data_IF_001895458091
#
_entry.id   IF_001895458091
#
_cell.length_a   1.000
_cell.length_b   1.000
_cell.length_c   1.000
_cell.angle_alpha   90.00
_cell.angle_beta   90.00
_cell.angle_gamma   90.00
#
_symmetry.space_group_name_H-M   'P 1'
#
loop_
_entity.id
_entity.type
_entity.pdbx_description
1 polymer ?
#
# COMPACT_ATOMS: atom_id res chain seq x y z
N UNK A 1 -23.70 9.80 -33.88
CA UNK A 1 -22.78 8.89 -32.78
C UNK A 1 -22.81 9.95 -32.32
N UNK A 2 -23.11 9.64 -30.67
CA UNK A 2 -22.89 10.49 -29.73
C UNK A 2 -21.07 9.63 -29.23
N UNK A 3 -20.32 10.87 -29.02
CA UNK A 3 -18.64 10.17 -29.05
C UNK A 3 -18.44 9.12 -28.08
N UNK A 4 -17.51 7.87 -27.69
CA UNK A 4 -17.38 7.58 -26.67
C UNK A 4 -16.74 8.19 -25.76
N UNK A 5 -17.30 7.99 -24.78
CA UNK A 5 -16.90 9.20 -23.63
C UNK A 5 -15.61 8.27 -22.99
N UNK A 6 -14.53 8.74 -22.87
CA UNK A 6 -13.18 8.43 -22.86
C UNK A 6 -13.14 8.64 -20.98
N UNK A 7 -12.53 7.01 -19.96
CA UNK A 7 -12.51 7.06 -18.45
C UNK A 7 -11.10 6.44 -18.66
N UNK A 8 -10.16 7.46 -18.46
CA UNK A 8 -8.93 7.00 -17.81
C UNK A 8 -8.80 6.97 -16.48
N UNK A 9 -8.21 5.80 -15.80
CA UNK A 9 -7.81 5.51 -14.31
C UNK A 9 -6.64 5.58 -13.82
N UNK A 10 -6.16 6.08 -12.93
CA UNK A 10 -4.50 5.88 -12.58
C UNK A 10 -4.82 4.71 -11.33
N UNK A 11 -3.96 3.85 -11.21
CA UNK A 11 -4.11 2.84 -10.41
C UNK A 11 -5.01 1.63 -10.60
N UNK A 12 -4.87 0.90 -10.47
CA UNK A 12 -5.32 -0.78 -10.41
C UNK A 12 -5.74 -1.90 -9.97
N UNK A 13 -5.57 -1.59 -8.40
CA UNK A 13 -5.73 -2.50 -7.35
C UNK A 13 -7.07 -2.57 -6.80
N UNK A 14 -7.58 -1.96 -5.79
CA UNK A 14 -8.77 -1.83 -4.86
C UNK A 14 -9.68 -0.75 -5.70
N UNK A 15 -9.71 0.64 -5.09
CA UNK A 15 -10.78 1.51 -5.90
C UNK A 15 -10.68 1.98 -7.26
N UNK A 16 -9.48 1.24 -8.20
CA UNK A 16 -9.08 2.25 -9.60
C UNK A 16 -10.00 0.78 -10.38
N UNK A 17 -10.02 -0.89 -9.96
CA UNK A 17 -10.65 -1.95 -10.52
C UNK A 17 -11.89 -1.79 -9.78
N UNK A 18 -12.48 -1.57 -8.99
CA UNK A 18 -14.04 -0.83 -8.65
C UNK A 18 -14.46 -0.25 -9.03
N UNK A 19 -14.04 0.59 -9.13
CA UNK A 19 -14.55 2.18 -10.56
C UNK A 19 -14.60 1.41 -11.71
N UNK A 20 -13.58 1.09 -12.67
CA UNK A 20 -13.74 0.84 -14.14
C UNK A 20 -14.69 -0.52 -14.27
N UNK A 21 -14.82 -1.44 -13.07
CA UNK A 21 -15.91 -2.37 -12.95
C UNK A 21 -17.16 -1.69 -12.86
N UNK A 22 -17.93 -1.04 -12.21
CA UNK A 22 -18.76 0.14 -12.32
C UNK A 22 -18.99 0.47 -13.09
N UNK A 23 -17.96 1.63 -13.31
CA UNK A 23 -18.44 2.69 -14.95
C UNK A 23 -19.17 1.46 -15.97
N UNK A 24 -18.22 0.16 -16.48
CA UNK A 24 -18.58 0.06 -17.31
C UNK A 24 -19.87 -1.28 -17.40
N UNK A 25 -20.58 -1.54 -15.84
CA UNK A 25 -22.26 -1.54 -15.65
C UNK A 25 -23.18 -0.14 -16.11
N UNK A 26 -22.38 0.80 -16.38
CA UNK A 26 -23.30 2.00 -16.10
C UNK A 26 -23.19 2.52 -17.69
N UNK A 27 -22.18 2.09 -18.40
CA UNK A 27 -21.84 2.54 -19.56
C UNK A 27 -21.06 1.17 -20.92
N UNK A 28 -21.98 0.91 -21.55
CA UNK A 28 -21.54 -0.32 -22.47
C UNK A 28 -19.99 0.31 -23.18
N UNK A 29 -21.00 1.75 -23.73
CA UNK A 29 -19.99 2.29 -24.96
C UNK A 29 -19.09 3.04 -24.29
N UNK A 30 -18.78 3.24 -23.05
CA UNK A 30 -17.43 4.26 -22.56
C UNK A 30 -16.17 3.22 -23.06
N UNK A 31 -15.24 4.54 -23.36
CA UNK A 31 -14.32 3.96 -23.70
C UNK A 31 -12.95 3.72 -22.52
N UNK A 32 -13.02 2.56 -21.32
CA UNK A 32 -11.85 2.92 -20.42
C UNK A 32 -11.19 1.97 -20.54
N UNK A 33 -9.45 2.39 -20.38
CA UNK A 33 -8.13 2.43 -19.67
C UNK A 33 -8.07 2.97 -18.02
N UNK A 34 -6.81 1.90 -17.95
CA UNK A 34 -6.50 1.26 -16.49
C UNK A 34 -5.29 1.33 -16.67
N UNK A 35 -4.39 2.39 -16.22
CA UNK A 35 -2.77 2.49 -15.98
C UNK A 35 -2.34 1.55 -14.22
N UNK A 36 -1.97 1.20 -14.32
CA UNK A 36 -1.06 0.80 -13.34
C UNK A 36 0.60 0.79 -13.41
N UNK A 37 1.65 1.24 -12.54
CA UNK A 37 2.98 1.46 -12.45
C UNK A 37 3.51 -0.53 -12.13
N UNK A 38 2.27 -0.74 -11.27
CA UNK A 38 2.99 -2.44 -10.72
C UNK A 38 2.73 -3.11 -12.30
N UNK A 39 3.51 -4.31 -11.95
CA UNK A 39 3.84 -5.79 -12.63
C UNK A 39 1.97 -6.30 -12.59
N UNK A 40 0.83 -6.39 -11.40
CA UNK A 40 -0.10 -6.68 -11.35
C UNK A 40 -1.29 -5.81 -11.05
N UNK A 41 -2.33 -5.96 -11.70
CA UNK A 41 -3.56 -5.09 -11.45
C UNK A 41 -4.67 -6.14 -10.53
N UNK A 42 -5.45 -5.79 -9.72
CA UNK A 42 -6.65 -6.24 -8.79
C UNK A 42 -6.00 -7.20 -8.01
N UNK A 43 -5.17 -6.98 -6.72
CA UNK A 43 -4.68 -8.19 -6.14
C UNK A 43 -5.19 -7.98 -4.51
N UNK A 44 -5.23 -9.25 -4.18
CA UNK A 44 -5.67 -9.14 -2.72
C UNK A 44 -4.40 -8.38 -1.34
N UNK A 45 -4.49 -6.85 -1.25
CA UNK A 45 -3.64 -6.39 -0.45
C UNK A 45 -3.15 -7.01 0.64
N UNK A 46 -4.20 -7.60 1.53
CA UNK A 46 -4.55 -8.15 2.84
C UNK A 46 -4.36 -9.33 2.84
N UNK A 47 -4.13 -10.38 1.36
CA UNK A 47 -3.54 -11.69 1.31
C UNK A 47 -2.12 -11.77 1.39
N UNK A 48 -1.07 -10.51 1.28
CA UNK A 48 0.38 -9.99 0.84
C UNK A 48 0.87 -10.66 2.39
N UNK A 49 0.62 -10.52 3.70
CA UNK A 49 0.94 -11.52 4.99
C UNK A 49 0.95 -12.84 4.96
N UNK A 50 -0.63 -13.18 4.37
CA UNK A 50 -0.68 -14.41 4.29
C UNK A 50 0.13 -15.29 3.50
N UNK A 51 0.68 -14.57 2.08
CA UNK A 51 1.64 -15.43 0.86
C UNK A 51 3.12 -15.44 1.58
N UNK A 52 3.41 -14.41 2.70
CA UNK A 52 4.76 -14.42 3.22
C UNK A 52 4.72 -15.45 4.13
N UNK A 53 3.63 -16.16 5.09
CA UNK A 53 3.42 -16.58 6.18
C UNK A 53 3.17 -17.87 5.66
N UNK A 54 3.36 -18.14 4.12
CA UNK A 54 3.14 -19.46 3.77
C UNK A 54 1.77 -20.10 3.85
N UNK A 55 0.80 -19.44 4.29
CA UNK A 55 -0.61 -19.88 4.11
C UNK A 55 -1.50 -19.82 2.81
N UNK A 56 -0.94 -18.63 2.05
CA UNK A 56 -1.15 -19.06 0.76
C UNK A 56 0.27 -19.03 0.25
N UNK A 57 -0.20 -20.33 -0.15
CA UNK A 57 0.77 -21.15 -1.59
C UNK A 57 1.17 -20.43 -2.72
N UNK A 58 0.51 -19.98 -3.39
CA UNK A 58 0.75 -19.84 -4.43
C UNK A 58 0.62 -18.63 -4.86
N UNK A 59 1.81 -17.75 -5.54
CA UNK A 59 1.00 -15.75 -6.08
C UNK A 59 0.01 -15.53 -6.68
N UNK A 60 -0.20 -16.82 -7.34
CA UNK A 60 -1.39 -16.45 -8.25
C UNK A 60 -2.99 -16.44 -7.34
N UNK A 61 -2.88 -16.71 -6.47
CA UNK A 61 -3.83 -16.78 -5.28
C UNK A 61 -4.02 -15.67 -5.16
N UNK A 62 -3.04 -14.79 -4.97
CA UNK A 62 -3.42 -13.62 -4.58
C UNK A 62 -4.25 -12.77 -5.83
N UNK A 63 -3.90 -12.78 -7.08
CA UNK A 63 -4.71 -12.34 -8.08
C UNK A 63 -6.44 -12.28 -7.94
N UNK A 64 -6.73 -11.12 -8.28
CA UNK A 64 -8.37 -11.49 -7.78
C UNK A 64 -8.93 -11.20 -9.23
N UNK A 65 -8.29 -10.03 -10.29
CA UNK A 65 -8.53 -10.23 -11.50
C UNK A 65 -7.33 -9.89 -12.39
N UNK A 66 -7.25 -10.41 -13.72
CA UNK A 66 -5.98 -10.34 -14.76
C UNK A 66 -6.65 -9.30 -15.65
N UNK A 67 -5.90 -8.69 -16.47
CA UNK A 67 -5.43 -7.86 -17.61
C UNK A 67 -6.64 -8.72 -18.70
N UNK A 68 -6.41 -9.87 -18.90
CA UNK A 68 -7.37 -10.66 -19.72
C UNK A 68 -8.79 -10.80 -18.91
N UNK A 69 -9.14 -10.46 -17.70
CA UNK A 69 -10.53 -10.85 -17.33
C UNK A 69 -11.29 -9.32 -17.47
N UNK A 70 -10.42 -8.66 -17.19
CA UNK A 70 -10.78 -7.07 -17.52
C UNK A 70 -11.13 -7.14 -18.96
N UNK A 71 -10.61 -7.41 -19.51
CA UNK A 71 -10.51 -7.12 -21.51
C UNK A 71 -11.77 -8.20 -21.74
N UNK A 72 -11.37 -9.43 -21.36
CA UNK A 72 -12.68 -10.39 -22.17
C UNK A 72 -14.58 -9.97 -21.02
N UNK A 73 -14.55 -9.95 -20.29
CA UNK A 73 -15.62 -9.84 -19.44
C UNK A 73 -15.77 -8.58 -19.17
N UNK A 74 -15.13 -7.15 -19.28
CA UNK A 74 -15.77 -6.04 -19.06
C UNK A 74 -15.63 -4.71 -20.05
N UNK A 75 -14.56 -5.55 -21.20
CA UNK A 75 -14.21 -4.53 -22.35
C UNK A 75 -13.20 -3.37 -21.58
N UNK A 76 -12.55 -3.61 -20.71
CA UNK A 76 -11.56 -3.04 -19.93
C UNK A 76 -10.25 -2.96 -20.44
N UNK A 77 -9.47 -1.90 -20.87
CA UNK A 77 -7.96 -2.26 -20.99
C UNK A 77 -7.33 -1.33 -20.35
N UNK A 78 -6.23 -2.63 -19.74
CA UNK A 78 -5.66 -2.55 -18.64
C UNK A 78 -3.76 -2.83 -18.97
N UNK A 79 -3.38 -1.25 -18.43
CA UNK A 79 -1.91 -0.81 -19.22
C UNK A 79 -0.73 -1.11 -18.04
N UNK A 80 -0.29 -2.38 -17.24
CA UNK A 80 0.28 -2.87 -16.74
C UNK A 80 1.89 -1.63 -17.09
N UNK A 81 2.82 -1.78 -15.91
CA UNK A 81 3.80 -1.06 -16.12
C UNK A 81 4.10 0.56 -16.81
N UNK A 82 2.94 0.88 -16.55
CA UNK A 82 2.55 2.39 -17.52
C UNK A 82 2.48 3.35 -16.54
N UNK A 83 3.03 3.99 -16.11
CA UNK A 83 2.95 4.93 -14.78
C UNK A 83 2.46 6.49 -15.36
N UNK A 84 1.23 6.76 -14.90
CA UNK A 84 0.75 8.06 -15.27
C UNK A 84 2.18 9.25 -14.54
N UNK A 85 2.62 10.37 -15.09
CA UNK A 85 3.80 11.32 -14.59
C UNK A 85 3.16 12.57 -14.29
N UNK A 86 2.44 12.75 -15.39
CA UNK A 86 1.48 13.96 -15.52
C UNK A 86 -0.08 13.89 -15.76
N UNK A 87 -0.62 15.36 -15.65
CA UNK A 87 -1.81 15.83 -15.65
C UNK A 87 -1.93 17.02 -16.60
N UNK A 88 -2.28 17.36 -17.66
CA UNK A 88 -2.58 18.72 -17.93
C UNK A 88 -4.07 18.75 -17.85
N UNK A 89 -4.39 19.26 -17.65
CA UNK A 89 -6.17 19.69 -16.65
C UNK A 89 -6.36 20.73 -17.66
N UNK A 90 -6.08 21.35 -18.71
CA UNK A 90 -6.67 22.44 -19.58
C UNK A 90 -6.60 21.53 -20.84
N UNK A 91 -5.99 21.00 -20.82
CA UNK A 91 -5.92 20.39 -22.36
C UNK A 91 -6.86 18.46 -22.14
N UNK A 92 -7.07 18.40 -20.99
CA UNK A 92 -7.35 17.35 -20.42
C UNK A 92 -6.76 16.02 -20.75
N UNK A 93 -5.66 16.07 -20.86
CA UNK A 93 -4.64 14.96 -20.67
C UNK A 93 -3.79 14.43 -20.05
N UNK A 94 -3.53 13.31 -20.26
CA UNK A 94 -2.21 12.57 -19.18
C UNK A 94 -1.31 12.18 -19.95
N UNK A 95 0.12 12.06 -19.08
CA UNK A 95 1.62 11.88 -19.68
C UNK A 95 1.28 10.66 -19.03
N UNK A 96 2.04 9.59 -19.96
CA UNK A 96 2.13 7.86 -19.27
C UNK A 96 4.13 7.94 -20.05
N UNK A 97 4.05 7.50 -18.83
CA UNK A 97 5.74 6.80 -18.96
C UNK A 97 5.63 4.93 -18.95
N UNK A 98 6.02 4.34 -20.47
CA UNK A 98 5.74 3.54 -20.16
C UNK A 98 7.31 2.88 -19.80
N UNK A 99 7.53 1.86 -18.65
CA UNK A 99 8.26 1.52 -17.27
C UNK A 99 9.43 1.01 -17.67
N UNK A 100 8.94 -0.43 -19.24
CA UNK A 100 10.01 -1.00 -19.90
C UNK A 100 10.74 -0.30 -20.78
N UNK A 101 10.52 0.57 -21.69
CA UNK A 101 11.01 1.15 -22.84
C UNK A 101 11.33 2.61 -22.26
N UNK A 102 10.98 3.17 -21.49
CA UNK A 102 11.00 4.79 -21.08
C UNK A 102 10.82 5.37 -22.16
N UNK A 103 9.48 5.25 -22.84
CA UNK A 103 8.98 6.02 -23.55
C UNK A 103 7.91 6.96 -23.22
N UNK A 104 7.71 7.74 -23.33
CA UNK A 104 6.49 8.73 -23.11
C UNK A 104 5.49 9.09 -23.96
N UNK A 105 4.09 8.69 -23.66
CA UNK A 105 2.95 9.06 -24.21
C UNK A 105 2.14 9.94 -23.59
N UNK A 106 1.24 10.65 -24.42
CA UNK A 106 -0.01 11.77 -24.14
C UNK A 106 -1.11 10.95 -24.69
N UNK A 107 -2.10 11.11 -23.72
CA UNK A 107 -3.77 10.16 -23.78
C UNK A 107 -4.55 10.84 -23.20
N UNK A 108 -5.41 11.61 -24.25
CA UNK A 108 -6.51 12.72 -23.99
C UNK A 108 -7.89 11.78 -22.87
N UNK A 109 -8.46 12.16 -21.85
CA UNK A 109 -9.89 12.04 -21.00
C UNK A 109 -10.97 12.84 -21.63
N UNK A 110 -12.32 12.30 -20.89
CA UNK A 110 -13.21 13.18 -20.63
C UNK A 110 -13.39 13.09 -19.42
N UNK A 111 -13.13 12.16 -18.65
CA UNK A 111 -13.30 11.88 -17.02
C UNK A 111 -12.21 11.26 -16.68
N UNK A 112 -11.41 11.71 -15.51
CA UNK A 112 -9.86 10.74 -15.08
C UNK A 112 -10.40 10.45 -13.57
N UNK A 113 -9.81 9.54 -13.11
CA UNK A 113 -10.44 8.67 -11.98
C UNK A 113 -9.10 8.64 -11.25
N UNK A 114 -8.19 9.19 -10.35
CA UNK A 114 -7.21 8.66 -9.58
C UNK A 114 -7.70 8.05 -8.37
N UNK A 115 -7.02 6.90 -8.21
CA UNK A 115 -6.66 5.72 -7.12
C UNK A 115 -4.95 5.75 -7.22
N UNK A 116 -4.10 6.19 -6.98
CA UNK A 116 -2.86 5.92 -6.96
C UNK A 116 -2.39 4.97 -5.21
N UNK A 117 -3.62 5.24 -4.39
CA UNK A 117 -3.19 4.53 -3.30
C UNK A 117 -2.73 4.82 -1.89
N UNK A 118 -1.94 4.71 -1.16
CA UNK A 118 -0.63 5.14 -0.27
C UNK A 118 0.69 3.95 -0.59
N UNK A 119 1.41 4.93 -0.04
CA UNK A 119 2.83 4.31 0.20
C UNK A 119 3.50 3.61 1.45
N UNK A 120 3.92 3.64 1.96
CA UNK A 120 4.53 2.91 3.19
C UNK A 120 5.33 4.03 3.77
N UNK A 121 5.10 3.96 4.85
CA UNK A 121 6.04 5.19 5.50
C UNK A 121 7.49 4.64 5.52
N UNK A 122 9.00 5.47 5.40
CA UNK A 122 9.42 4.84 5.09
C UNK A 122 10.52 6.15 6.12
N UNK A 123 11.20 6.13 7.17
CA UNK A 123 11.74 7.43 8.43
C UNK A 123 12.91 7.37 7.63
N UNK A 124 13.67 8.48 7.48
CA UNK A 124 15.08 9.07 7.73
C UNK A 124 15.97 8.93 8.74
N UNK A 125 15.76 7.17 8.95
CA UNK A 125 16.91 6.55 10.11
C UNK A 125 18.43 6.07 9.21
N UNK A 126 18.98 6.35 10.32
CA UNK A 126 20.62 5.99 9.58
C UNK A 126 20.43 4.10 9.77
N UNK A 127 21.19 3.82 8.40
CA UNK A 127 21.09 2.30 8.38
C UNK A 127 19.98 1.69 7.68
N UNK A 128 18.51 3.05 7.16
CA UNK A 128 17.26 2.18 7.23
C UNK A 128 17.57 1.81 5.51
N UNK A 129 18.68 1.65 4.64
CA UNK A 129 18.95 1.30 3.14
C UNK A 129 19.35 0.15 3.26
N UNK A 130 19.53 -0.69 4.28
CA UNK A 130 20.52 -2.03 4.40
C UNK A 130 19.77 -2.92 4.04
N UNK A 131 20.38 -4.14 3.35
CA UNK A 131 19.61 -5.12 3.17
C UNK A 131 19.18 -5.84 4.10
N UNK A 132 17.55 -6.38 4.28
CA UNK A 132 16.73 -7.60 4.82
C UNK A 132 15.99 -6.50 5.65
N UNK A 133 15.71 -4.92 5.40
CA UNK A 133 14.76 -4.09 6.05
C UNK A 133 13.38 -3.88 4.74
N UNK A 134 13.02 -4.09 4.94
CA UNK A 134 11.56 -4.33 4.27
C UNK A 134 10.28 -3.74 4.70
N UNK A 135 9.81 -3.21 3.86
CA UNK A 135 8.53 -2.64 3.71
C UNK A 135 7.12 -3.62 2.91
N UNK A 136 5.49 -3.74 3.01
CA UNK A 136 5.49 -4.58 2.66
C UNK A 136 3.88 -3.51 2.02
N UNK A 137 3.88 -3.47 0.96
CA UNK A 137 2.38 -2.85 -0.42
C UNK A 137 2.38 -3.57 -1.26
N UNK A 138 3.08 -4.63 -1.88
CA UNK A 138 2.65 -5.41 -3.30
C UNK A 138 3.39 -6.43 -3.54
N UNK A 139 2.87 -7.50 -4.63
CA UNK A 139 3.47 -8.83 -4.16
C UNK A 139 4.83 -8.65 -4.79
N UNK A 140 5.47 -8.07 -5.16
CA UNK A 140 6.96 -7.89 -5.46
C UNK A 140 7.69 -8.04 -3.96
N UNK A 141 6.91 -6.85 -3.12
CA UNK A 141 7.66 -6.64 -1.87
C UNK A 141 7.55 -8.18 -0.78
N UNK A 142 6.27 -8.83 -1.25
CA UNK A 142 6.00 -10.21 -0.45
C UNK A 142 6.97 -11.21 -0.48
N UNK A 143 7.52 -11.30 -2.06
CA UNK A 143 8.06 -12.22 -2.64
C UNK A 143 9.36 -12.38 -2.49
N UNK A 144 9.97 -10.34 -1.88
CA UNK A 144 11.49 -10.65 -2.12
C UNK A 144 11.71 -11.05 -0.25
N UNK A 145 10.94 -10.83 0.48
CA UNK A 145 10.35 -10.94 2.04
C UNK A 145 10.31 -12.58 2.23
N UNK A 146 9.75 -13.32 1.00
CA UNK A 146 9.73 -14.60 1.25
C UNK A 146 11.39 -15.60 0.77
N UNK A 147 11.74 -14.94 -0.19
CA UNK A 147 12.72 -15.09 -0.49
C UNK A 147 14.31 -14.88 0.48
N UNK A 148 13.81 -13.81 1.21
CA UNK A 148 15.24 -13.47 2.45
C UNK A 148 14.89 -14.71 3.15
N UNK A 149 13.93 -15.02 3.59
CA UNK A 149 13.79 -15.88 4.54
C UNK A 149 14.19 -16.95 3.87
N UNK A 150 14.01 -17.89 2.98
CA UNK A 150 14.24 -18.98 2.66
C UNK A 150 15.66 -19.15 2.14
N UNK A 151 16.44 -18.29 1.85
CA UNK A 151 17.72 -17.84 1.22
C UNK A 151 18.71 -17.80 2.42
N UNK A 152 18.54 -17.09 3.09
CA UNK A 152 19.61 -16.49 4.58
C UNK A 152 18.86 -17.44 5.40
N UNK A 153 18.30 -18.23 5.86
CA UNK A 153 17.33 -19.51 6.71
C UNK A 153 17.09 -18.11 7.78
N UNK A 154 16.42 -17.47 7.96
CA UNK A 154 16.53 -16.43 8.89
C UNK A 154 15.25 -16.98 10.09
N UNK A 155 16.08 -16.72 11.49
CA UNK A 155 15.63 -16.92 12.00
C UNK A 155 14.79 -15.96 13.18
N UNK A 156 15.42 -14.73 13.11
CA UNK A 156 14.64 -13.71 13.68
C UNK A 156 14.24 -12.54 12.94
N UNK A 157 12.84 -12.20 13.32
CA UNK A 157 12.18 -11.11 12.51
C UNK A 157 11.97 -9.88 13.81
N UNK A 158 12.30 -8.32 13.40
CA UNK A 158 11.95 -7.16 13.85
C UNK A 158 10.73 -6.76 13.33
N UNK A 159 9.65 -6.92 13.47
CA UNK A 159 8.46 -6.13 13.26
C UNK A 159 8.60 -4.70 14.20
N UNK A 160 8.25 -3.46 13.26
CA UNK A 160 8.82 -2.25 13.20
C UNK A 160 7.26 -1.50 12.98
N UNK A 161 6.58 -1.52 14.45
CA UNK A 161 5.07 -0.75 14.17
C UNK A 161 4.24 -1.69 14.78
N UNK A 162 2.95 -1.94 15.75
CA UNK A 162 2.25 -2.90 16.32
C UNK A 162 0.41 -2.37 15.65
N UNK A 163 0.90 -1.58 14.31
CA UNK A 163 -0.57 -1.65 13.56
C UNK A 163 -1.60 -3.42 12.90
N UNK A 164 -2.25 -2.63 12.18
CA UNK A 164 -2.75 -3.90 11.32
C UNK A 164 -1.60 -4.64 10.80
N UNK A 165 -0.75 -4.24 9.95
CA UNK A 165 -0.31 -4.76 9.08
C UNK A 165 0.75 -5.20 9.99
N UNK A 166 1.37 -4.70 11.05
CA UNK A 166 2.18 -5.21 11.58
C UNK A 166 1.97 -6.58 12.48
N UNK A 167 0.44 -6.56 13.53
CA UNK A 167 0.04 -7.87 13.92
C UNK A 167 -0.08 -8.88 12.74
N UNK A 168 -0.38 -8.68 11.75
CA UNK A 168 -0.59 -9.76 10.81
C UNK A 168 0.37 -10.54 10.09
N UNK A 169 1.12 -9.19 9.87
CA UNK A 169 2.88 -9.74 9.81
C UNK A 169 3.48 -10.49 11.29
N UNK A 170 3.66 -10.09 12.29
CA UNK A 170 4.12 -11.21 13.62
C UNK A 170 3.46 -12.37 13.26
N UNK A 171 2.50 -12.88 13.22
CA UNK A 171 1.42 -14.03 13.28
C UNK A 171 1.82 -14.63 12.30
N UNK A 172 2.04 -14.28 10.78
CA UNK A 172 2.75 -14.70 9.63
C UNK A 172 4.32 -15.26 9.79
N UNK A 173 4.98 -14.72 10.15
CA UNK A 173 6.44 -15.04 10.52
C UNK A 173 6.43 -15.89 11.89
N UNK A 174 5.92 -16.18 12.52
CA UNK A 174 5.57 -17.07 13.31
C UNK A 174 5.27 -18.36 12.89
N UNK A 175 4.16 -18.12 12.22
CA UNK A 175 3.59 -19.17 11.32
C UNK A 175 4.86 -19.85 10.51
N UNK A 176 5.69 -19.09 9.87
CA UNK A 176 6.92 -19.99 9.31
C UNK A 176 8.29 -20.20 10.23
N UNK A 177 7.77 -19.99 11.66
CA UNK A 177 8.95 -20.47 12.56
C UNK A 177 10.11 -19.54 12.93
N UNK A 178 9.52 -18.00 12.88
CA UNK A 178 10.83 -17.19 13.28
C UNK A 178 10.38 -16.84 14.53
N UNK A 179 11.02 -16.04 15.40
CA UNK A 179 11.34 -15.70 16.63
C UNK A 179 10.97 -13.92 16.01
N UNK A 180 9.91 -13.63 16.87
CA UNK A 180 9.27 -12.21 16.71
C UNK A 180 9.41 -11.05 17.67
N UNK A 181 10.42 -10.15 17.31
CA UNK A 181 10.22 -8.93 18.00
C UNK A 181 9.47 -7.82 17.43
N UNK A 182 8.60 -7.29 18.33
CA UNK A 182 7.68 -6.27 18.09
C UNK A 182 8.67 -5.01 18.58
N UNK A 183 8.51 -3.92 18.25
CA UNK A 183 8.43 -2.57 18.67
C UNK A 183 7.52 -1.63 18.56
N UNK A 184 6.64 -0.85 19.26
CA UNK A 184 5.91 0.39 19.41
C UNK A 184 5.79 1.36 20.09
N UNK A 185 6.00 2.08 18.70
CA UNK A 185 6.02 3.81 19.97
C UNK A 185 5.08 3.79 20.92
N UNK A 186 3.57 3.23 20.76
CA UNK A 186 2.83 4.07 21.37
C UNK A 186 2.69 2.67 23.08
N UNK A 187 1.59 2.94 24.09
CA UNK A 187 1.64 2.23 24.74
C UNK A 187 0.64 0.36 24.53
N UNK A 188 0.66 0.30 23.51
CA UNK A 188 -0.27 -0.50 23.16
C UNK A 188 0.28 -0.91 21.79
N UNK A 189 -0.20 -1.96 21.06
CA UNK A 189 -0.53 -2.52 19.85
C UNK A 189 -1.56 -2.42 19.40
N UNK A 190 -2.29 -2.08 18.00
CA UNK A 190 -3.65 -1.43 17.42
C UNK A 190 -3.94 -0.22 18.16
N UNK A 191 -3.32 0.68 18.78
CA UNK A 191 -3.44 1.95 19.17
C UNK A 191 -4.96 3.04 18.86
N UNK A 192 -5.18 2.42 17.24
CA UNK A 192 -6.83 2.43 17.29
C UNK A 192 -8.12 1.79 18.22
N UNK A 193 -7.50 0.92 18.96
CA UNK A 193 -8.26 -0.14 19.79
C UNK A 193 -8.65 0.10 20.89
N UNK A 194 -9.12 0.45 21.28
CA UNK A 194 -9.59 0.84 23.44
C UNK A 194 -9.00 -0.09 23.56
N UNK A 195 -8.20 0.37 24.68
CA UNK A 195 -7.08 -0.18 25.74
C UNK A 195 -7.58 -1.58 26.46
N UNK A 196 -9.03 -1.32 26.62
CA UNK A 196 -9.49 -2.62 27.68
C UNK A 196 -9.53 -3.93 26.71
N UNK A 197 -9.62 -3.51 25.32
CA UNK A 197 -9.85 -4.75 24.08
C UNK A 197 -8.25 -5.43 23.72
N UNK A 198 -7.48 -4.78 24.41
CA UNK A 198 -6.04 -5.18 23.92
C UNK A 198 -5.23 -6.00 24.75
N UNK A 199 -5.86 -5.83 25.64
CA UNK A 199 -5.28 -7.07 26.99
C UNK A 199 -4.99 -8.22 26.17
N UNK A 200 -6.30 -9.05 25.73
CA UNK A 200 -6.11 -10.57 24.86
C UNK A 200 -5.35 -10.57 24.28
N UNK A 201 -5.33 -9.41 23.10
CA UNK A 201 -4.08 -9.64 21.97
C UNK A 201 -2.77 -9.52 23.06
N UNK A 202 -2.23 -8.62 23.81
CA UNK A 202 -1.06 -8.41 24.50
C UNK A 202 -0.66 -9.80 25.14
N UNK A 203 -1.62 -10.36 25.83
CA UNK A 203 -1.53 -11.73 26.38
C UNK A 203 -1.40 -12.90 25.30
N UNK A 204 -1.93 -13.26 24.52
CA UNK A 204 -1.74 -13.73 23.09
C UNK A 204 -0.34 -13.75 22.24
N UNK A 205 0.16 -12.38 22.34
CA UNK A 205 1.16 -12.14 21.61
C UNK A 205 2.60 -12.87 22.82
N UNK A 206 2.62 -12.83 23.71
CA UNK A 206 3.17 -13.11 24.97
C UNK A 206 3.75 -14.51 24.92
N UNK A 207 1.93 -15.29 24.79
CA UNK A 207 2.26 -16.42 25.21
C UNK A 207 2.70 -17.23 23.72
N UNK A 208 2.64 -16.94 22.60
CA UNK A 208 3.09 -16.73 21.39
C UNK A 208 4.94 -17.01 21.17
N UNK A 209 5.40 -16.54 22.61
CA UNK A 209 6.57 -16.18 22.30
C UNK A 209 7.15 -14.67 21.40
N UNK A 210 6.68 -13.84 21.42
CA UNK A 210 6.72 -12.71 20.61
C UNK A 210 7.57 -11.58 21.94
N UNK A 211 8.67 -10.69 21.46
CA UNK A 211 9.23 -10.19 22.30
C UNK A 211 8.91 -8.97 22.13
N UNK A 212 8.20 -8.04 22.74
CA UNK A 212 7.33 -7.17 22.66
C UNK A 212 7.83 -5.70 23.12
N UNK A 213 8.18 -4.44 22.93
CA UNK A 213 8.60 -3.60 23.14
C UNK A 213 7.72 -2.31 22.78
N UNK A 214 6.96 -1.93 23.61
CA UNK A 214 5.98 -0.69 23.91
C UNK A 214 6.69 0.83 24.51
N UNK A 215 6.57 1.65 23.76
CA UNK A 215 6.65 2.97 24.57
C UNK A 215 8.38 3.44 23.86
N UNK A 216 8.31 2.66 22.92
CA UNK A 216 10.01 2.28 22.18
C UNK A 216 10.29 2.59 20.78
N UNK A 217 10.97 3.31 19.89
CA UNK A 217 11.13 3.30 18.84
C UNK A 217 12.57 2.93 18.27
N UNK A 218 12.39 2.68 17.26
CA UNK A 218 14.10 2.34 16.40
C UNK A 218 14.90 3.82 15.93
N UNK A 219 16.12 4.20 16.56
CA UNK A 219 16.87 4.97 16.28
C UNK A 219 17.49 4.49 14.92
N UNK A 220 18.34 3.68 14.59
CA UNK A 220 18.93 3.63 13.51
C UNK A 220 19.75 1.95 13.26
N UNK A 221 19.39 1.72 12.05
CA UNK A 221 20.06 0.45 12.05
C UNK A 221 21.66 -0.08 11.84
N UNK A 222 22.96 -1.10 12.06
CA UNK A 222 23.58 -1.13 11.29
C UNK A 222 23.93 -2.48 10.93
N UNK A 223 24.78 -2.81 10.06
CA UNK A 223 25.30 -4.21 9.63
C UNK A 223 26.16 -4.66 10.97
N UNK A 224 25.33 -6.05 10.96
CA UNK A 224 26.66 -7.10 11.97
C UNK A 224 26.93 -8.07 11.04
N UNK A 225 27.29 -9.17 11.65
CA UNK A 225 27.82 -9.90 10.55
C UNK A 225 27.39 -10.73 9.85
N UNK A 226 27.61 -10.99 8.57
CA UNK A 226 26.76 -11.55 7.38
C UNK A 226 25.42 -11.10 7.03
N UNK A 227 24.24 -11.29 7.06
CA UNK A 227 22.92 -10.74 6.72
C UNK A 227 22.41 -10.21 8.15
N UNK A 228 22.66 -10.63 9.20
CA UNK A 228 22.42 -9.73 10.36
C UNK A 228 22.83 -8.53 10.81
N UNK A 229 21.10 -7.67 10.88
CA UNK A 229 21.39 -6.71 11.28
C UNK A 229 21.16 -6.48 12.88
N UNK A 230 22.24 -5.01 13.34
CA UNK A 230 21.97 -4.41 14.64
C UNK A 230 20.78 -3.55 14.87
N UNK A 231 20.21 -3.45 15.44
CA UNK A 231 19.15 -2.20 15.94
C UNK A 231 18.98 -1.66 17.56
N UNK A 232 19.14 -0.41 17.70
CA UNK A 232 19.57 0.99 18.09
C UNK A 232 18.05 1.06 18.60
N UNK A 233 17.20 1.00 19.56
CA UNK A 233 15.89 1.56 19.65
C UNK A 233 16.23 2.76 21.31
N UNK A 234 15.75 4.22 21.20
CA UNK A 234 15.49 4.79 21.93
C UNK A 234 15.51 4.79 23.31
N UNK A 235 15.19 3.43 23.90
CA UNK A 235 15.62 3.09 25.04
C UNK A 235 17.14 3.31 25.41
N UNK A 236 17.68 2.90 24.17
CA UNK A 236 19.10 2.60 24.29
C UNK A 236 19.35 1.21 24.25
N UNK A 237 18.69 -0.17 24.32
CA UNK A 237 18.40 -1.13 23.95
C UNK A 237 18.94 -1.35 22.45
N UNK A 238 19.68 -2.51 22.39
CA UNK A 238 20.12 -3.38 21.11
C UNK A 238 19.63 -4.56 20.63
N UNK A 239 18.91 -4.77 20.07
CA UNK A 239 18.58 -5.63 19.03
C UNK A 239 19.05 -6.60 17.69
N UNK A 240 19.74 -7.65 17.60
CA UNK A 240 20.13 -8.28 16.58
C UNK A 240 19.10 -9.18 16.41
N UNK A 241 19.08 -8.97 14.56
CA UNK A 241 17.96 -9.56 13.71
C UNK A 241 18.29 -10.05 12.75
N UNK A 242 17.30 -10.96 12.04
CA UNK A 242 17.90 -11.55 10.64
C UNK A 242 17.20 -10.56 8.72
N UNK A 243 16.28 -9.91 9.61
CA UNK A 243 14.91 -8.93 9.11
C UNK A 243 14.02 -8.19 9.84
N UNK A 244 13.70 -7.15 8.88
CA UNK A 244 13.12 -6.31 9.76
C UNK A 244 12.23 -6.01 8.92
N UNK A 245 10.70 -5.37 9.37
CA UNK A 245 9.41 -5.24 8.53
C UNK A 245 9.31 -3.70 9.14
N UNK A 246 9.30 -2.67 7.94
CA UNK A 246 8.69 -1.50 8.33
C UNK A 246 7.24 -1.63 8.44
N UNK A 247 6.36 -1.68 9.63
CA UNK A 247 5.06 -1.49 9.68
C UNK A 247 4.58 0.09 10.33
N UNK A 248 5.16 1.20 10.22
CA UNK A 248 4.78 2.57 10.85
C UNK A 248 3.74 3.06 10.34
N UNK A 249 3.00 2.81 9.24
CA UNK A 249 2.21 3.01 8.55
C UNK A 249 2.12 4.00 6.95
N UNK A 250 1.35 3.83 6.58
CA UNK A 250 1.32 4.77 5.06
C UNK A 250 0.88 6.19 4.94
N UNK A 251 1.21 6.52 3.96
CA UNK A 251 1.20 8.13 3.90
C UNK A 251 0.29 8.29 1.87
N UNK A 252 -0.69 8.89 1.89
CA UNK A 252 -1.83 9.28 0.63
C UNK A 252 -0.38 9.42 -0.29
N UNK A 253 -0.82 8.69 -1.60
CA UNK A 253 0.05 9.13 -2.88
C UNK A 253 -0.85 10.28 -3.58
N UNK A 254 -0.31 11.50 -2.99
CA UNK A 254 -0.78 12.27 -3.44
C UNK A 254 -0.12 13.42 -4.77
N UNK A 255 1.28 12.68 -5.24
CA UNK A 255 2.04 13.58 -6.06
C UNK A 255 1.50 13.94 -6.72
N UNK A 256 1.30 13.06 -7.86
CA UNK A 256 0.43 13.50 -9.27
C UNK A 256 -0.54 13.87 -9.16
N UNK A 257 -1.65 14.52 -8.10
CA UNK A 257 -2.49 15.59 -8.34
C UNK A 257 -2.18 16.76 -7.56
N UNK A 258 -1.08 16.44 -6.78
CA UNK A 258 -0.43 18.31 -6.29
C UNK A 258 0.27 18.90 -7.51
N UNK A 259 1.09 18.07 -8.09
CA UNK A 259 1.71 18.32 -9.11
C UNK A 259 0.91 19.13 -10.27
N UNK A 260 -0.39 18.25 -10.68
CA UNK A 260 -1.27 19.41 -11.44
C UNK A 260 -2.53 20.02 -11.03
N UNK A 261 -1.86 20.56 -9.24
CA UNK A 261 -2.56 21.68 -9.32
C UNK A 261 -3.74 21.63 -8.44
N UNK A 262 -4.04 20.02 -8.35
CA UNK A 262 -5.51 19.51 -7.75
C UNK A 262 -5.20 19.78 -5.94
N UNK A 263 -6.49 20.30 -5.06
CA UNK A 263 -6.59 20.39 -3.85
C UNK A 263 -5.92 19.13 -3.13
N UNK A 264 -5.17 19.56 -2.37
CA UNK A 264 -4.66 18.63 -0.76
C UNK A 264 -5.25 18.79 0.05
N UNK A 265 -5.78 18.07 0.83
CA UNK A 265 -6.60 18.39 2.34
C UNK A 265 -5.99 18.11 3.56
N UNK A 266 -6.30 18.82 4.68
CA UNK A 266 -5.10 18.95 6.02
C UNK A 266 -4.62 18.09 6.37
N UNK A 267 -5.10 16.85 5.92
CA UNK A 267 -4.84 15.42 6.13
C UNK A 267 -3.90 14.68 5.24
N UNK A 268 -3.38 15.41 4.41
CA UNK A 268 -2.49 15.30 3.22
C UNK A 268 -3.28 14.19 2.11
N UNK A 269 -4.64 13.72 1.94
CA UNK A 269 -5.20 13.01 1.24
C UNK A 269 -5.77 14.12 0.14
N UNK A 270 -6.12 13.65 -1.03
CA UNK A 270 -6.65 14.09 -2.22
C UNK A 270 -8.36 14.64 -1.55
N UNK A 271 -8.35 16.02 -1.95
CA UNK A 271 -9.46 16.71 -1.32
C UNK A 271 -10.51 16.35 -2.68
N UNK A 272 -11.24 15.66 -1.85
CA UNK A 272 -12.76 15.21 -2.49
C UNK A 272 -14.27 15.76 -2.27
N UNK A 273 -14.82 15.88 -3.10
CA UNK A 273 -16.61 16.25 -2.38
C UNK A 273 -17.48 14.54 -2.04
N UNK A 274 -18.88 14.51 -1.65
CA UNK A 274 -19.34 13.66 -1.24
C UNK A 274 -19.61 12.45 -2.54
N UNK A 275 -19.05 13.09 -3.81
CA UNK A 275 -19.48 12.47 -4.99
C UNK A 275 -17.79 12.17 -5.26
N UNK A 276 -17.30 11.73 -4.54
CA UNK A 276 -15.83 12.23 -5.43
C UNK A 276 -14.75 12.54 -5.73
N UNK A 277 -15.40 13.89 -6.34
CA UNK A 277 -15.17 14.78 -7.31
C UNK A 277 -14.11 15.52 -6.63
N UNK A 278 -12.30 15.38 -7.64
CA UNK A 278 -11.81 16.49 -6.85
C UNK A 278 -11.94 18.35 -7.19
N UNK A 279 -11.29 19.16 -7.17
CA UNK A 279 -11.17 20.27 -7.18
C UNK A 279 -11.21 20.62 -8.47
N UNK A 280 -10.90 19.75 -9.29
CA UNK A 280 -11.18 19.83 -11.43
C UNK A 280 -12.41 18.78 -11.28
N UNK A 281 -13.59 19.46 -11.78
CA UNK A 281 -14.90 19.02 -12.35
C UNK A 281 -14.59 17.76 -13.52
N UNK A 282 -13.61 17.18 -13.95
CA UNK A 282 -13.56 15.91 -14.92
C UNK A 282 -12.75 14.99 -14.31
N UNK A 283 -12.45 15.38 -12.73
CA UNK A 283 -11.36 14.43 -12.07
C UNK A 283 -11.71 14.29 -10.93
N UNK A 284 -12.38 12.90 -10.42
CA UNK A 284 -12.23 11.94 -9.59
C UNK A 284 -10.79 11.19 -8.86
N UNK A 285 -10.97 11.11 -7.40
CA UNK A 285 -10.14 10.49 -6.66
C UNK A 285 -11.18 9.42 -5.70
N UNK A 286 -10.67 8.43 -5.19
CA UNK A 286 -10.80 7.27 -4.76
C UNK A 286 -9.75 5.99 -3.93
N UNK A 287 -9.92 5.80 -2.72
CA UNK A 287 -9.37 4.43 -1.93
C UNK A 287 -8.32 5.29 -1.23
N UNK A 288 -7.35 4.77 -1.11
CA UNK A 288 -6.33 5.62 0.15
C UNK A 288 -5.50 6.56 0.05
N UNK A 289 -5.33 7.36 -1.22
CA UNK A 289 -5.35 8.33 -2.25
C UNK A 289 -6.04 9.57 -1.39
N UNK A 290 -6.94 9.56 -0.73
CA UNK A 290 -8.08 10.64 -0.46
C UNK A 290 -8.35 10.77 0.71
N UNK A 291 -8.92 12.48 0.90
CA UNK A 291 -9.18 13.02 2.38
C UNK A 291 -10.77 12.86 2.27
N UNK A 292 -11.16 12.46 3.09
CA UNK A 292 -13.22 11.93 3.29
C UNK A 292 -13.46 12.41 4.30
N UNK A 293 -14.67 12.79 4.46
CA UNK A 293 -15.29 13.34 5.69
C UNK A 293 -16.50 12.00 6.23
N UNK A 294 -15.71 11.85 7.51
CA UNK A 294 -16.58 11.12 8.74
C UNK A 294 -17.74 11.22 8.63
N UNK A 295 -18.78 10.51 8.27
CA UNK A 295 -20.24 10.98 8.08
C UNK A 295 -20.51 10.77 9.99
N UNK A 296 -19.84 9.90 10.72
CA UNK A 296 -20.22 9.24 12.20
C UNK A 296 -19.93 10.15 13.07
N UNK A 297 -18.45 10.31 12.56
CA UNK A 297 -17.82 11.81 13.74
C UNK A 297 -17.59 12.93 13.16
N UNK A 298 -18.39 13.36 11.97
CA UNK A 298 -17.56 14.81 11.14
C UNK A 298 -17.00 14.98 11.32
N UNK A 299 -15.55 14.44 11.38
CA UNK A 299 -14.48 14.79 11.33
C UNK A 299 -13.53 14.14 9.74
N UNK A 300 -12.84 15.20 9.35
CA UNK A 300 -11.81 14.50 8.50
C UNK A 300 -10.82 14.04 8.77
N UNK A 301 -10.70 13.28 7.38
CA UNK A 301 -9.72 12.59 7.69
C UNK A 301 -8.98 11.53 6.51
N UNK A 302 -7.99 10.72 6.80
CA UNK A 302 -7.69 9.43 5.58
C UNK A 302 -7.88 8.55 6.38
N UNK A 303 -8.48 7.65 5.28
CA UNK A 303 -8.95 6.08 6.00
C UNK A 303 -8.06 4.97 4.94
N UNK A 304 -7.22 4.53 5.22
CA UNK A 304 -6.22 4.08 4.09
C UNK A 304 -6.78 1.89 4.76
N UNK A 305 -8.01 2.04 4.28
CA UNK A 305 -8.39 0.47 4.53
C UNK A 305 -8.88 0.21 2.82
N UNK A 306 -8.69 0.43 1.85
CA UNK A 306 -9.10 0.37 0.17
C UNK A 306 -7.96 -1.00 -0.21
#
# INVERSE_FOLDING_TARGET
MTPNHRILIVGGVAGGASCAARARRLSESAEITMFDRGPYVSFANCGLPYYVGDVIKKEENLLIATPELFRKRFNIDVRLRSEVVGIDRIKRCITIRELESGETRIEPYDALVLSPGARPIRPDLTGIDLPGIFSLRTIPDSRQIRKWIDQYLAHRALVVGGGYIGMEMTDNLLKRGLKVTVVEKQSQVMPIVDPEMIVDVHAALIEAGVSLFLNDSVLSFEKSVGHVLGVTLASGRQIETDMVILCIGVRPEVKLAADAGLAVGDYGGIRVDPQMRTSDPHIWAVGDAVEVHDVVTQTKGVIPLA
#
